data_IF_464330484543
#
_entry.id   IF_464330484543
#
_cell.length_a   1.000
_cell.length_b   1.000
_cell.length_c   1.000
_cell.angle_alpha   90.00
_cell.angle_beta   90.00
_cell.angle_gamma   90.00
#
_symmetry.space_group_name_H-M   'P 1'
#
loop_
_entity.id
_entity.type
_entity.pdbx_description
1 polymer ?
#
# COMPACT_ATOMS: atom_id res chain seq x y z
N UNK A 1 11.21 -35.26 -11.19
CA UNK A 1 11.17 -35.03 -9.78
C UNK A 1 11.54 -33.38 -9.55
N UNK A 2 10.82 -32.48 -9.16
CA UNK A 2 11.13 -30.96 -9.04
C UNK A 2 11.32 -30.81 -7.81
N UNK A 3 12.14 -30.36 -7.11
CA UNK A 3 12.47 -29.70 -5.85
C UNK A 3 13.86 -28.78 -6.49
N UNK A 4 13.03 -27.74 -7.22
CA UNK A 4 14.36 -26.68 -6.78
C UNK A 4 14.46 -26.44 -5.89
N UNK A 5 15.51 -26.54 -5.10
CA UNK A 5 15.86 -26.06 -3.67
C UNK A 5 15.85 -24.52 -3.53
N UNK A 6 14.50 -23.40 -2.92
CA UNK A 6 14.54 -22.22 -3.11
C UNK A 6 15.69 -22.20 -1.69
N UNK A 7 16.67 -21.15 -1.47
CA UNK A 7 17.24 -21.00 -0.69
C UNK A 7 16.29 -20.67 0.61
N UNK A 8 16.54 -20.81 1.91
CA UNK A 8 15.97 -20.47 3.17
C UNK A 8 15.76 -19.27 2.96
N UNK A 9 14.35 -18.59 2.91
CA UNK A 9 14.07 -16.95 3.49
C UNK A 9 14.86 -16.43 4.48
N UNK A 10 15.52 -15.59 3.92
CA UNK A 10 16.07 -14.46 4.82
C UNK A 10 15.05 -13.52 6.35
N UNK A 11 14.29 -14.46 5.95
CA UNK A 11 13.21 -13.68 7.14
C UNK A 11 13.26 -12.87 8.02
N UNK A 12 14.19 -12.85 8.92
CA UNK A 12 14.36 -12.10 10.16
C UNK A 12 14.73 -11.19 9.41
N UNK A 13 16.31 -10.71 8.22
CA UNK A 13 16.63 -9.54 8.19
C UNK A 13 15.62 -8.88 7.24
N UNK A 14 14.87 -9.71 6.37
CA UNK A 14 13.64 -9.09 5.58
C UNK A 14 12.91 -8.27 6.56
N UNK A 15 12.29 -9.00 7.69
CA UNK A 15 11.50 -8.51 8.62
C UNK A 15 11.74 -7.44 9.20
N UNK A 16 13.02 -7.84 9.86
CA UNK A 16 13.86 -6.46 10.91
C UNK A 16 13.98 -4.67 9.39
N UNK A 17 14.49 -5.09 8.01
CA UNK A 17 14.49 -4.19 7.59
C UNK A 17 13.29 -3.35 6.58
N UNK A 18 11.90 -4.15 7.13
CA UNK A 18 10.73 -3.42 6.78
C UNK A 18 10.13 -3.26 8.04
N UNK A 19 10.71 -3.12 9.57
CA UNK A 19 10.54 -2.74 10.64
C UNK A 19 11.16 -1.21 10.60
N UNK A 20 12.49 -1.28 10.31
CA UNK A 20 13.40 -0.04 10.26
C UNK A 20 12.80 1.15 8.75
N UNK A 21 12.38 0.42 7.74
CA UNK A 21 11.77 1.30 7.13
C UNK A 21 12.84 1.09 5.81
N UNK A 22 13.58 0.11 5.44
CA UNK A 22 14.26 0.29 4.48
C UNK A 22 13.49 0.26 3.03
N UNK A 23 12.37 -0.56 2.84
CA UNK A 23 11.20 -1.23 2.21
C UNK A 23 10.57 -0.38 1.90
N UNK A 24 9.98 0.56 2.43
CA UNK A 24 9.23 1.37 2.25
C UNK A 24 8.78 1.90 1.17
N UNK A 25 7.74 1.67 0.70
CA UNK A 25 7.38 2.09 -0.71
C UNK A 25 6.03 3.05 0.07
N UNK A 26 5.43 4.20 -0.91
CA UNK A 26 4.50 5.16 -0.56
C UNK A 26 3.49 4.23 0.56
N UNK A 27 2.65 3.54 0.03
CA UNK A 27 1.46 2.68 0.80
C UNK A 27 1.77 2.19 1.47
N UNK A 28 2.96 1.12 1.47
CA UNK A 28 3.78 -0.12 2.10
C UNK A 28 5.00 -0.17 2.34
N UNK A 29 5.42 -1.11 3.12
CA UNK A 29 6.52 -1.58 2.96
C UNK A 29 6.46 -2.67 1.61
N UNK A 30 7.24 -3.25 1.36
CA UNK A 30 7.37 -4.18 0.07
C UNK A 30 8.41 -5.40 0.46
N UNK A 31 8.23 -6.62 0.72
CA UNK A 31 9.01 -8.04 1.28
C UNK A 31 9.44 -8.41 -0.20
N UNK A 32 9.15 -7.62 -1.33
CA UNK A 32 9.91 -8.61 -2.76
C UNK A 32 9.83 -7.74 -3.97
N UNK A 33 9.96 -6.98 -4.07
CA UNK A 33 10.44 -5.91 -5.02
C UNK A 33 10.56 -6.29 -6.57
N UNK A 34 11.03 -7.44 -6.41
CA UNK A 34 11.74 -7.96 -7.46
C UNK A 34 10.83 -9.69 -7.55
N UNK A 35 10.13 -9.82 -6.99
CA UNK A 35 9.41 -11.31 -6.86
C UNK A 35 7.54 -11.16 -6.67
N UNK A 36 6.81 -9.83 -7.52
CA UNK A 36 5.71 -9.04 -7.79
C UNK A 36 4.89 -10.61 -8.34
N UNK A 37 3.89 -10.29 -8.18
CA UNK A 37 2.72 -11.40 -8.20
C UNK A 37 2.47 -10.82 -9.76
N UNK A 38 2.74 -9.60 -9.82
CA UNK A 38 2.26 -9.00 -11.18
C UNK A 38 3.58 -8.35 -12.57
N UNK A 39 4.78 -9.45 -12.51
CA UNK A 39 5.19 -9.23 -13.05
C UNK A 39 6.20 -10.35 -13.22
N UNK A 40 7.27 -10.73 -13.93
CA UNK A 40 8.43 -11.67 -14.38
C UNK A 40 9.16 -12.04 -13.29
N UNK A 41 9.13 -12.80 -12.94
CA UNK A 41 10.40 -13.65 -11.98
C UNK A 41 11.57 -12.98 -12.14
N UNK A 42 11.96 -11.70 -10.95
CA UNK A 42 13.32 -11.11 -10.94
C UNK A 42 13.58 -9.49 -11.50
N UNK A 43 12.02 -9.19 -12.00
CA UNK A 43 11.78 -8.10 -12.75
C UNK A 43 11.36 -6.84 -11.51
N UNK A 44 11.61 -5.93 -11.66
CA UNK A 44 11.00 -4.60 -10.87
C UNK A 44 9.31 -4.70 -10.76
N UNK A 45 8.67 -4.70 -10.06
CA UNK A 45 7.47 -4.79 -10.15
C UNK A 45 6.52 -3.38 -10.55
N UNK A 46 6.38 -4.10 -11.47
CA UNK A 46 5.26 -3.31 -12.69
C UNK A 46 4.07 -2.37 -12.26
N UNK A 47 3.67 -2.29 -10.72
CA UNK A 47 2.06 -2.25 -10.56
C UNK A 47 2.50 -0.71 -10.07
N UNK A 48 1.17 0.41 -10.53
CA UNK A 48 1.06 1.48 -10.03
C UNK A 48 1.60 1.68 -8.69
N UNK A 49 1.33 3.21 -8.51
CA UNK A 49 1.91 3.88 -6.99
C UNK A 49 0.94 2.86 -5.96
N UNK A 50 -0.18 3.14 -6.26
CA UNK A 50 -0.90 2.22 -4.91
C UNK A 50 -1.27 0.86 -5.26
N UNK A 51 -0.88 0.20 -5.88
CA UNK A 51 -1.04 -1.14 -6.65
C UNK A 51 -0.82 -1.95 -5.35
N UNK A 52 0.58 -1.71 -4.07
CA UNK A 52 0.86 -2.62 -2.95
C UNK A 52 -0.34 -2.64 -2.37
N UNK A 53 -1.72 -1.59 -2.31
CA UNK A 53 -2.50 -1.76 -1.17
C UNK A 53 -3.40 -3.59 -1.92
N UNK A 54 -2.87 -4.06 -3.00
CA UNK A 54 -3.62 -4.96 -4.08
C UNK A 54 -2.52 -6.43 -3.81
N UNK A 55 -1.61 -6.29 -3.42
CA UNK A 55 -0.52 -6.81 -3.31
C UNK A 55 -0.37 -7.84 -2.05
N UNK A 56 0.50 -9.34 -2.37
CA UNK A 56 0.50 -10.06 -1.27
C UNK A 56 2.29 -9.56 -0.63
N UNK A 57 3.14 -8.91 -1.37
CA UNK A 57 4.58 -8.41 -0.47
C UNK A 57 4.06 -7.45 0.03
N UNK A 58 2.99 -6.66 -0.23
CA UNK A 58 2.82 -5.51 1.07
C UNK A 58 2.38 -5.80 2.53
N UNK A 59 3.48 -5.44 3.13
CA UNK A 59 3.21 -5.09 4.36
C UNK A 59 2.71 -3.90 5.00
N UNK A 60 1.46 -3.65 5.38
CA UNK A 60 1.21 -2.10 6.35
C UNK A 60 1.89 -2.32 7.80
N UNK A 61 2.59 -1.05 8.13
CA UNK A 61 2.87 -0.74 9.08
C UNK A 61 2.14 0.56 9.76
N UNK A 62 2.13 0.71 11.24
CA UNK A 62 1.53 1.95 11.39
C UNK A 62 1.65 2.97 10.85
N UNK A 63 3.67 3.37 10.60
CA UNK A 63 3.92 4.55 9.94
C UNK A 63 3.32 4.81 8.58
N UNK A 64 2.70 3.66 7.58
CA UNK A 64 2.03 4.06 6.79
C UNK A 64 0.79 4.42 6.85
N UNK A 65 -0.11 4.56 7.86
CA UNK A 65 -1.43 4.63 8.38
C UNK A 65 -1.82 6.48 7.99
N UNK A 66 -0.53 7.36 7.81
CA UNK A 66 -0.93 8.55 7.12
C UNK A 66 -1.14 9.03 6.23
N UNK A 67 -0.47 8.15 5.17
CA UNK A 67 -0.03 8.37 3.75
C UNK A 67 -1.51 7.53 3.21
N UNK A 68 -1.83 6.29 4.08
CA UNK A 68 -3.10 5.34 3.49
C UNK A 68 -4.36 6.55 3.89
N UNK A 69 -4.33 7.03 4.80
CA UNK A 69 -5.53 8.21 5.37
C UNK A 69 -5.80 8.83 4.21
N UNK A 70 -4.89 9.93 4.56
CA UNK A 70 -4.44 10.90 3.09
C UNK A 70 -4.97 10.63 1.82
N UNK A 71 -4.44 9.19 1.51
CA UNK A 71 -4.80 8.34 0.32
C UNK A 71 -6.44 8.09 0.24
N UNK A 72 -7.09 7.31 1.07
CA UNK A 72 -8.49 7.50 1.47
C UNK A 72 -9.05 9.17 1.15
N UNK A 73 -8.39 9.86 1.90
CA UNK A 73 -9.11 10.61 1.48
C UNK A 73 -9.38 11.81 0.21
N UNK A 74 -7.85 11.71 -0.45
CA UNK A 74 -8.22 11.69 -2.42
C UNK A 74 -9.15 11.03 -2.94
N UNK A 75 -9.13 9.75 -2.34
CA UNK A 75 -10.01 8.36 -3.46
C UNK A 75 -11.48 9.19 -3.12
N UNK A 76 -12.32 9.25 -1.77
CA UNK A 76 -13.31 9.89 -1.45
C UNK A 76 -13.83 11.43 -2.49
N UNK A 77 -12.70 11.83 -2.29
CA UNK A 77 -12.44 13.41 -2.82
C UNK A 77 -13.12 12.81 -4.98
N UNK A 78 -12.15 12.54 -5.14
CA UNK A 78 -12.67 12.04 -6.71
C UNK A 78 -14.13 11.64 -7.04
N UNK A 79 -15.12 11.56 -6.04
CA UNK A 79 -16.52 11.02 -6.20
C UNK A 79 -17.21 12.20 -6.76
N UNK A 80 -16.59 13.32 -6.33
CA UNK A 80 -17.29 14.64 -6.81
C UNK A 80 -17.39 14.56 -8.31
N UNK A 81 -16.07 14.34 -8.43
CA UNK A 81 -16.06 14.32 -10.51
C UNK A 81 -15.95 13.04 -11.21
N UNK A 82 -16.24 11.92 -10.48
CA UNK A 82 -16.10 10.90 -11.52
C UNK A 82 -17.48 10.18 -11.39
N UNK A 83 -18.02 9.67 -12.31
CA UNK A 83 -19.34 8.86 -12.22
C UNK A 83 -19.26 7.58 -11.19
N UNK A 84 -19.81 7.14 -10.33
CA UNK A 84 -19.92 6.35 -9.58
C UNK A 84 -19.21 4.63 -10.29
N UNK A 85 -19.31 4.25 -11.65
CA UNK A 85 -19.06 3.33 -12.54
C UNK A 85 -17.62 3.33 -12.93
N UNK A 86 -17.03 5.08 -13.46
CA UNK A 86 -15.68 4.78 -13.26
C UNK A 86 -14.92 5.05 -11.71
N UNK A 87 -15.11 5.67 -10.89
CA UNK A 87 -15.06 5.60 -9.50
C UNK A 87 -14.56 4.21 -9.05
N UNK A 88 -15.58 3.50 -8.98
CA UNK A 88 -15.74 2.33 -8.23
C UNK A 88 -14.46 1.25 -9.56
N UNK A 89 -14.62 1.29 -10.90
CA UNK A 89 -13.03 1.14 -11.30
C UNK A 89 -11.83 0.63 -11.05
N UNK A 90 -12.04 2.43 -10.96
CA UNK A 90 -10.17 3.08 -10.41
C UNK A 90 -10.00 2.86 -9.18
N UNK A 91 -10.74 2.81 -8.63
CA UNK A 91 -10.57 3.16 -7.09
C UNK A 91 -11.55 2.02 -5.98
N UNK A 92 -12.69 1.95 -6.32
CA UNK A 92 -13.10 0.66 -5.12
C UNK A 92 -12.29 -0.47 -4.53
N UNK A 93 -11.66 -1.15 -5.02
CA UNK A 93 -10.85 -2.33 -4.32
C UNK A 93 -9.79 -2.02 -3.93
N UNK A 94 -8.98 -0.95 -3.66
CA UNK A 94 -8.19 -0.09 -2.85
C UNK A 94 -8.91 0.69 -1.79
N UNK A 95 -10.08 1.11 -1.96
CA UNK A 95 -11.04 1.85 -0.70
C UNK A 95 -11.55 0.63 0.16
N UNK A 96 -12.26 -0.40 -0.73
CA UNK A 96 -12.91 -1.35 -0.19
C UNK A 96 -11.32 -2.12 1.13
N UNK A 97 -10.38 -2.02 0.33
CA UNK A 97 -9.22 -2.90 1.26
C UNK A 97 -8.42 -1.72 2.86
N UNK A 98 -8.68 -0.78 2.15
CA UNK A 98 -8.67 0.48 3.45
C UNK A 98 -9.51 0.17 4.39
N UNK A 99 -10.57 0.77 4.04
CA UNK A 99 -11.90 0.87 4.84
C UNK A 99 -12.12 -0.46 5.52
N UNK A 100 -12.34 -1.54 4.94
CA UNK A 100 -12.81 -3.12 5.46
C UNK A 100 -12.01 -4.05 6.16
N UNK A 101 -10.37 -3.57 5.87
CA UNK A 101 -9.27 -4.47 6.57
C UNK A 101 -7.80 -3.66 6.80
N UNK A 102 -7.55 -2.40 6.06
CA UNK A 102 -6.09 -2.04 7.26
C UNK A 102 -7.01 -1.42 7.71
N UNK A 103 -7.55 -0.08 7.81
CA UNK A 103 -7.94 0.51 8.75
C UNK A 103 -8.05 -0.38 10.07
N UNK A 104 -9.54 -0.89 10.06
CA UNK A 104 -9.92 -2.38 11.13
C UNK A 104 -8.62 -2.96 11.75
N UNK A 105 -7.70 -2.96 11.59
CA UNK A 105 -6.39 -3.82 11.99
C UNK A 105 -5.70 -3.15 12.68
N UNK A 106 -5.89 -1.81 12.75
CA UNK A 106 -4.87 -0.74 13.95
C UNK A 106 -6.38 -0.59 14.74
N UNK A 107 -5.30 -0.24 16.38
CA UNK A 107 -5.70 0.42 17.37
C UNK A 107 -6.75 1.49 16.87
N UNK A 108 -7.84 1.91 17.19
CA UNK A 108 -8.33 3.55 16.92
C UNK A 108 -7.89 4.82 17.03
N UNK A 109 -6.82 4.67 18.55
CA UNK A 109 -5.80 5.67 19.02
C UNK A 109 -5.07 5.18 18.10
N UNK A 110 -4.21 4.58 17.17
CA UNK A 110 -3.49 4.88 16.40
C UNK A 110 -3.86 5.28 15.05
N UNK A 111 -4.54 5.19 14.77
CA UNK A 111 -5.98 5.72 13.62
C UNK A 111 -5.73 7.54 13.76
N UNK A 112 -6.15 7.75 14.95
CA UNK A 112 -6.39 8.72 15.18
C UNK A 112 -5.43 9.69 15.12
N UNK A 113 -3.92 9.32 16.04
CA UNK A 113 -2.97 10.15 15.48
C UNK A 113 -2.76 10.39 14.00
N UNK A 114 -2.55 8.98 13.53
CA UNK A 114 -2.48 8.81 11.82
C UNK A 114 -2.77 9.55 11.50
N UNK A 115 -4.22 10.29 11.12
CA UNK A 115 -5.56 11.25 11.03
C UNK A 115 -5.01 12.65 11.14
N UNK A 116 -4.30 13.17 12.14
CA UNK A 116 -3.67 13.82 12.55
C UNK A 116 -2.60 14.14 11.62
N UNK A 117 -1.49 13.48 11.75
CA UNK A 117 -0.61 13.63 11.16
C UNK A 117 -1.18 13.94 9.69
N UNK A 118 -2.18 13.11 8.56
CA UNK A 118 -2.47 12.85 7.53
C UNK A 118 -3.00 14.44 7.37
N UNK A 119 -3.23 15.24 8.06
CA UNK A 119 -4.00 16.69 7.83
C UNK A 119 -3.17 17.59 7.71
N UNK A 120 -2.02 17.67 8.69
CA UNK A 120 -0.56 18.45 8.85
C UNK A 120 0.10 18.28 7.34
N UNK A 121 0.49 17.10 7.04
CA UNK A 121 1.06 16.77 5.60
C UNK A 121 0.07 16.79 4.63
N UNK A 122 -0.14 18.02 3.84
CA UNK A 122 -0.73 17.21 2.67
C UNK A 122 0.17 16.08 1.63
N UNK A 123 -0.01 15.40 2.06
CA UNK A 123 0.65 13.83 1.82
C UNK A 123 0.78 14.10 0.39
N UNK A 124 2.08 13.98 -0.25
CA UNK A 124 2.57 13.92 -1.53
C UNK A 124 1.68 12.79 -1.92
N UNK A 125 0.46 13.47 -3.31
CA UNK A 125 -0.44 12.37 -3.83
C UNK A 125 0.62 12.50 -5.48
N UNK A 126 0.93 11.54 -6.19
CA UNK A 126 1.90 11.28 -7.61
C UNK A 126 1.31 12.02 -8.52
N UNK A 127 1.65 12.86 -9.26
CA UNK A 127 1.11 13.11 -10.31
C UNK A 127 0.44 11.80 -11.70
N UNK A 128 0.92 11.10 -11.14
CA UNK A 128 -0.11 9.35 -11.84
C UNK A 128 -1.45 9.22 -10.97
N UNK A 129 -1.81 9.51 -9.61
CA UNK A 129 -2.87 9.46 -9.53
C UNK A 129 -4.02 10.40 -9.95
N UNK A 130 -3.69 11.40 -10.72
CA UNK A 130 -4.49 12.86 -10.96
C UNK A 130 -5.06 12.27 -12.66
N UNK A 131 -3.94 11.35 -13.10
CA UNK A 131 -4.40 10.95 -14.56
C UNK A 131 -5.72 9.97 -14.68
#
# INVERSE_FOLDING_TARGET
SWRQCDAPPEGRKDRDSVLRGEQDVWLAACSGFDRSPFGEPGAPCPQPFWGCLECRNAVITARKLPAIIAFQQFIEEQRASLSAADWAMKFGRAHDRIAGQVLPAFPESVIAEARREADRHALYLPPEARQ
#
